data_IF_840024800498
#
_entry.id   IF_840024800498
#
_cell.length_a   1.000
_cell.length_b   1.000
_cell.length_c   1.000
_cell.angle_alpha   90.00
_cell.angle_beta   90.00
_cell.angle_gamma   90.00
#
_symmetry.space_group_name_H-M   'P 1'
#
loop_
_entity.id
_entity.type
_entity.pdbx_description
1 polymer ?
#
# COMPACT_ATOMS: atom_id res chain seq x y z
N UNK A 1 -8.85 -19.96 16.01
CA UNK A 1 -8.58 -20.55 14.70
C UNK A 1 -7.61 -20.56 13.93
N UNK A 2 -6.92 -22.12 13.26
CA UNK A 2 -6.67 -21.63 11.96
C UNK A 2 -6.76 -21.62 11.03
N UNK A 3 -6.06 -20.00 10.34
CA UNK A 3 -7.17 -19.88 9.22
C UNK A 3 -6.73 -20.92 7.98
N UNK A 4 -8.27 -21.41 7.43
CA UNK A 4 -7.77 -22.06 6.25
C UNK A 4 -7.71 -22.03 4.91
N UNK A 5 -7.05 -22.79 4.31
CA UNK A 5 -6.53 -22.57 2.86
C UNK A 5 -7.06 -21.60 2.29
N UNK A 6 -8.38 -21.41 2.32
CA UNK A 6 -9.32 -20.40 1.34
C UNK A 6 -8.74 -18.92 1.73
N UNK A 7 -7.80 -18.63 3.26
CA UNK A 7 -7.16 -17.42 3.66
C UNK A 7 -6.22 -17.17 2.96
N UNK A 8 -5.04 -17.84 2.85
CA UNK A 8 -4.41 -18.13 2.28
C UNK A 8 -4.05 -17.64 0.72
N UNK A 9 -5.26 -18.40 -0.01
CA UNK A 9 -5.09 -18.48 -1.53
C UNK A 9 -5.64 -16.76 -1.99
N UNK A 10 -6.69 -16.23 -1.07
CA UNK A 10 -7.24 -14.69 -1.04
C UNK A 10 -5.96 -14.30 -0.90
N UNK A 11 -5.29 -13.99 0.11
CA UNK A 11 -4.54 -12.93 0.01
C UNK A 11 -2.99 -13.15 -0.50
N UNK A 12 -2.29 -14.18 -1.05
CA UNK A 12 -2.15 -14.06 -2.28
C UNK A 12 -2.64 -13.78 -3.59
N UNK A 13 -3.78 -14.02 -3.50
CA UNK A 13 -4.16 -13.39 -5.28
C UNK A 13 -4.16 -11.68 -5.26
N UNK A 14 -4.67 -11.46 -3.98
CA UNK A 14 -5.02 -9.91 -3.89
C UNK A 14 -3.19 -9.52 -3.94
N UNK A 15 -2.32 -9.80 -3.29
CA UNK A 15 -0.88 -9.53 -3.14
C UNK A 15 -1.01 -9.50 -4.82
N UNK A 16 -1.13 -10.53 -5.48
CA UNK A 16 -0.36 -10.49 -7.13
C UNK A 16 -1.24 -9.63 -8.01
N UNK A 17 -2.73 -9.61 -7.43
CA UNK A 17 -3.42 -8.62 -8.28
C UNK A 17 -3.08 -7.27 -8.26
N UNK A 18 -2.77 -6.75 -6.56
CA UNK A 18 -2.01 -5.12 -6.50
C UNK A 18 -0.54 -5.20 -7.00
N UNK A 19 0.13 -6.17 -7.06
CA UNK A 19 1.37 -6.02 -8.39
C UNK A 19 1.35 -5.96 -9.66
N UNK A 20 0.23 -6.61 -10.31
CA UNK A 20 0.47 -6.26 -11.50
C UNK A 20 -0.69 -5.09 -11.86
N UNK A 21 -1.68 -4.66 -10.76
CA UNK A 21 -1.67 -3.49 -11.01
C UNK A 21 -1.01 -2.18 -11.03
N UNK A 22 0.42 -2.23 -10.07
CA UNK A 22 0.64 -1.30 -10.04
C UNK A 22 1.56 -1.15 -11.61
N UNK A 23 2.24 -1.83 -12.23
CA UNK A 23 2.87 -1.99 -13.77
C UNK A 23 2.19 -1.25 -13.87
N UNK A 24 0.92 -0.98 -15.03
CA UNK A 24 0.63 0.08 -16.07
C UNK A 24 0.34 1.56 -15.17
N UNK A 25 -0.02 1.78 -13.92
CA UNK A 25 -0.05 2.75 -13.21
C UNK A 25 1.11 3.38 -13.01
N UNK A 26 2.19 2.79 -12.48
CA UNK A 26 3.92 3.63 -12.63
C UNK A 26 4.16 3.84 -13.83
N UNK A 27 4.08 2.74 -14.51
CA UNK A 27 4.38 3.06 -16.10
C UNK A 27 3.92 4.85 -16.79
N UNK A 28 2.57 4.54 -16.83
CA UNK A 28 1.96 5.59 -17.47
C UNK A 28 2.19 6.98 -16.90
N UNK A 29 2.65 7.09 -15.36
CA UNK A 29 2.70 8.42 -14.82
C UNK A 29 4.37 8.49 -15.40
N UNK A 30 4.82 7.94 -15.55
CA UNK A 30 6.13 7.57 -16.11
C UNK A 30 6.84 8.27 -17.41
N UNK A 31 5.78 7.94 -18.31
CA UNK A 31 5.89 8.12 -19.95
C UNK A 31 5.07 9.44 -20.11
N UNK A 32 4.13 9.71 -19.23
CA UNK A 32 2.77 10.90 -19.62
C UNK A 32 3.27 11.72 -18.72
N UNK A 33 3.87 11.73 -17.60
CA UNK A 33 3.59 12.89 -16.31
C UNK A 33 2.81 12.63 -15.66
N UNK A 34 2.25 13.75 -14.46
CA UNK A 34 1.20 13.90 -13.57
C UNK A 34 -0.07 13.95 -14.58
N UNK A 35 -0.92 12.78 -13.75
CA UNK A 35 -2.61 12.63 -14.14
C UNK A 35 -3.08 12.36 -12.95
N UNK A 36 -4.42 13.47 -12.81
CA UNK A 36 -4.85 13.32 -11.79
C UNK A 36 -5.99 11.66 -11.08
N UNK A 37 -6.84 10.88 -12.49
CA UNK A 37 -7.20 9.40 -12.28
C UNK A 37 -5.96 8.66 -11.91
N UNK A 38 -4.93 8.88 -12.40
CA UNK A 38 -4.07 7.96 -12.20
C UNK A 38 -3.29 7.72 -11.08
N UNK A 39 -2.89 9.20 -10.10
CA UNK A 39 -2.75 9.37 -9.07
C UNK A 39 -3.57 9.12 -8.15
N UNK A 40 -4.79 9.03 -8.41
CA UNK A 40 -5.90 8.74 -6.98
C UNK A 40 -5.81 7.53 -7.07
N UNK A 41 -5.44 6.52 -8.10
CA UNK A 41 -5.34 5.37 -8.09
C UNK A 41 -4.20 4.87 -7.37
N UNK A 42 -3.03 5.19 -7.82
CA UNK A 42 -1.98 4.52 -7.23
C UNK A 42 -1.83 5.64 -5.78
N UNK A 43 -2.42 6.00 -5.24
CA UNK A 43 -2.95 6.75 -3.58
C UNK A 43 -3.78 5.59 -2.92
N UNK A 44 -4.27 4.77 -3.64
CA UNK A 44 -4.87 3.66 -2.92
C UNK A 44 -4.21 2.16 -3.55
N UNK A 45 -3.84 1.90 -4.33
CA UNK A 45 -3.48 0.69 -4.78
C UNK A 45 -1.41 0.04 -4.41
N UNK A 46 -1.16 1.41 -4.18
CA UNK A 46 0.17 1.29 -3.69
C UNK A 46 0.34 1.29 -2.18
N UNK A 47 -0.37 1.73 -1.39
CA UNK A 47 -0.31 1.41 -0.15
C UNK A 47 -1.00 0.75 0.38
N UNK A 48 -2.13 -0.68 -0.55
CA UNK A 48 -2.28 -1.49 -0.29
C UNK A 48 -1.69 -2.58 -0.39
N UNK A 49 -0.73 -2.58 -1.25
CA UNK A 49 0.38 -3.17 -1.69
C UNK A 49 1.48 -3.72 -0.54
N UNK A 50 1.42 -2.49 -0.53
CA UNK A 50 2.69 -2.13 0.73
C UNK A 50 2.20 -2.99 2.32
N UNK A 51 0.59 -2.64 2.83
CA UNK A 51 0.16 -3.08 3.51
C UNK A 51 0.36 -4.79 3.61
N UNK A 52 0.29 -5.07 2.76
CA UNK A 52 0.23 -6.87 2.22
C UNK A 52 1.69 -7.34 2.63
N UNK A 53 2.52 -6.49 2.03
CA UNK A 53 4.22 -7.05 2.30
C UNK A 53 4.33 -6.65 3.74
N UNK A 54 3.70 -5.58 4.10
CA UNK A 54 4.39 -5.37 5.95
C UNK A 54 3.12 -6.06 6.79
N UNK A 55 2.44 -7.02 6.56
CA UNK A 55 1.43 -7.79 7.03
C UNK A 55 2.48 -9.29 6.56
N UNK A 56 3.00 -9.41 5.63
CA UNK A 56 3.68 -10.71 5.65
C UNK A 56 4.64 -10.65 6.39
N UNK A 57 5.44 -9.57 6.31
CA UNK A 57 6.57 -9.29 7.24
C UNK A 57 6.74 -9.46 9.02
N UNK A 58 5.21 -8.84 9.09
CA UNK A 58 4.84 -9.01 10.81
C UNK A 58 4.07 -10.74 10.77
N UNK A 59 3.84 -11.35 10.52
CA UNK A 59 3.67 -13.10 9.90
C UNK A 59 5.04 -13.20 10.57
N UNK A 60 5.82 -13.36 9.79
CA UNK A 60 7.07 -13.95 9.94
C UNK A 60 8.15 -13.90 10.88
N UNK A 61 8.06 -12.51 11.39
CA UNK A 61 8.94 -11.65 12.26
C UNK A 61 8.92 -11.37 13.51
N UNK A 62 7.38 -11.51 13.34
CA UNK A 62 6.82 -11.19 14.76
C UNK A 62 5.80 -12.06 14.87
N UNK A 63 6.13 -13.07 15.27
CA UNK A 63 4.61 -14.27 15.17
C UNK A 63 4.14 -14.20 16.92
N UNK A 64 2.74 -14.45 16.78
CA UNK A 64 1.86 -14.35 17.60
C UNK A 64 2.39 -15.21 18.96
N UNK A 65 2.74 -16.60 18.55
CA UNK A 65 2.77 -17.57 19.38
C UNK A 65 3.61 -16.90 20.18
N UNK A 66 4.80 -16.27 19.74
CA UNK A 66 5.93 -15.59 20.60
C UNK A 66 5.99 -14.69 21.14
N UNK A 67 5.29 -13.59 20.52
CA UNK A 67 5.06 -11.79 20.79
C UNK A 67 3.46 -11.92 20.07
N UNK A 68 2.90 -12.05 21.37
CA UNK A 68 1.04 -11.69 20.78
C UNK A 68 0.90 -10.36 21.22
N UNK A 69 1.31 -9.80 22.43
CA UNK A 69 1.35 -8.16 22.16
C UNK A 69 1.60 -7.54 21.40
N UNK A 70 2.94 -7.61 20.54
CA UNK A 70 4.16 -6.74 19.92
C UNK A 70 3.00 -7.14 18.58
N UNK A 71 2.82 -8.26 18.08
CA UNK A 71 2.42 -9.12 16.96
C UNK A 71 0.97 -7.82 16.64
N UNK A 72 -0.10 -8.16 18.07
CA UNK A 72 -1.22 -7.17 17.66
C UNK A 72 -0.98 -5.76 18.05
N UNK A 73 -0.07 -5.53 18.45
CA UNK A 73 0.43 -3.98 18.26
C UNK A 73 0.77 -3.51 16.81
N UNK A 74 1.68 -4.39 16.39
CA UNK A 74 2.28 -4.34 15.11
C UNK A 74 1.21 -3.89 13.63
N UNK A 75 0.14 -5.12 14.05
CA UNK A 75 -0.70 -5.17 12.87
C UNK A 75 -1.74 -4.09 12.96
N UNK A 76 -1.88 -3.58 14.41
CA UNK A 76 -3.03 -2.04 14.75
C UNK A 76 -1.94 -0.87 13.76
N UNK A 77 -0.73 -1.03 14.32
CA UNK A 77 -0.13 -0.04 13.73
C UNK A 77 0.23 0.45 12.42
N UNK A 78 -0.13 -1.23 11.98
CA UNK A 78 0.02 -1.08 10.34
C UNK A 78 -1.13 -0.44 9.42
N UNK A 79 -2.39 -1.56 10.34
CA UNK A 79 -3.39 -0.86 9.73
C UNK A 79 -3.87 0.85 9.99
N UNK A 80 -3.49 1.14 10.81
CA UNK A 80 -3.94 2.44 11.30
C UNK A 80 -3.17 3.89 10.39
N UNK A 81 -1.59 3.28 10.07
CA UNK A 81 -0.47 4.30 9.27
C UNK A 81 -0.89 3.73 7.80
N UNK A 82 -1.49 2.50 7.48
CA UNK A 82 -1.69 2.59 6.17
C UNK A 82 -3.05 3.37 5.45
N UNK A 83 -4.00 3.55 6.55
CA UNK A 83 -5.25 4.58 6.50
C UNK A 83 -5.23 5.74 6.89
N UNK A 84 -4.28 6.08 7.33
CA UNK A 84 -3.90 7.52 7.22
C UNK A 84 -3.05 8.35 6.22
N UNK A 85 -1.77 7.36 5.59
CA UNK A 85 -1.08 7.31 4.66
C UNK A 85 -2.33 7.51 3.53
N UNK A 86 -3.25 6.40 3.35
CA UNK A 86 -3.94 6.31 1.63
C UNK A 86 -4.98 8.38 2.18
N UNK A 87 -5.18 8.40 3.33
CA UNK A 87 -5.70 9.59 3.54
C UNK A 87 -5.04 10.75 3.29
N UNK A 88 -3.60 10.61 3.48
CA UNK A 88 -2.41 11.56 2.94
C UNK A 88 -2.79 11.75 1.98
N UNK A 89 -2.70 10.92 0.95
CA UNK A 89 -2.68 10.75 -0.99
C UNK A 89 -3.48 11.26 -1.40
N UNK A 90 -5.14 11.00 -0.84
CA UNK A 90 -6.14 11.95 -1.29
C UNK A 90 -6.01 13.07 -0.84
N UNK A 91 -5.71 13.72 0.24
CA UNK A 91 -5.61 14.84 0.19
C UNK A 91 -4.36 15.33 -0.29
N UNK A 92 -3.37 15.01 -0.71
CA UNK A 92 -2.49 15.33 -1.66
C UNK A 92 -3.13 15.49 -3.24
N UNK A 93 -3.79 14.38 -3.86
CA UNK A 93 -4.63 14.70 -5.02
C UNK A 93 -6.08 15.37 -5.37
N UNK A 94 -6.26 15.58 -3.85
CA UNK A 94 -7.83 16.20 -4.27
C UNK A 94 -7.67 18.32 -3.64
N UNK A 95 -6.34 18.41 -2.56
CA UNK A 95 -6.37 19.73 -2.59
C UNK A 95 -4.97 20.25 -2.30
N UNK A 96 -4.07 19.39 -2.95
CA UNK A 96 -2.80 19.96 -3.26
C UNK A 96 -2.44 19.72 -4.96
N UNK A 97 -1.11 19.27 -5.37
CA UNK A 97 -0.95 19.40 -6.83
C UNK A 97 -0.33 18.06 -7.20
N UNK A 98 -0.71 16.86 -6.34
CA UNK A 98 -0.81 15.58 -6.69
C UNK A 98 0.25 14.44 -6.28
N UNK A 99 0.28 13.69 -5.91
CA UNK A 99 1.17 13.06 -5.19
C UNK A 99 2.60 12.50 -6.28
N UNK A 100 2.21 12.19 -7.70
CA UNK A 100 3.15 11.94 -8.48
C UNK A 100 3.38 14.00 -9.06
N UNK A 101 2.99 14.62 -8.87
CA UNK A 101 3.56 15.86 -9.46
C UNK A 101 4.88 16.50 -8.29
N UNK A 102 3.98 15.95 -6.96
CA UNK A 102 5.52 16.42 -5.80
C UNK A 102 6.39 15.42 -5.95
N UNK A 103 6.80 14.51 -6.47
CA UNK A 103 7.82 13.19 -6.44
C UNK A 103 8.47 14.14 -7.99
N UNK A 104 8.09 14.42 -9.25
CA UNK A 104 8.66 15.15 -9.95
C UNK A 104 8.92 16.28 -9.63
N UNK A 105 8.75 17.20 -9.01
CA UNK A 105 9.37 18.28 -8.32
C UNK A 105 10.72 17.96 -7.46
N UNK A 106 10.16 16.91 -6.62
CA UNK A 106 11.32 16.58 -5.44
C UNK A 106 12.76 16.06 -6.08
N UNK A 107 12.46 15.17 -7.73
CA UNK A 107 13.41 14.90 -8.25
C UNK A 107 14.09 15.85 -9.06
N UNK A 108 13.01 17.09 -9.88
CA UNK A 108 13.51 18.43 -10.38
C UNK A 108 14.63 19.39 -9.47
N UNK A 109 14.54 19.11 -8.27
CA UNK A 109 15.47 19.99 -7.16
C UNK A 109 16.87 19.57 -7.23
#
# INVERSE_FOLDING_TARGET
PEEGYAYGAHHWNMERGSAITLIPLVSTQLIYGAHPIVDGLLGVVLPYHIYMGFDSCITDYIPKRVYPRLHKAANWTLTGTTGLVMWGCYEFNTNDIGITEVMQRLFAA
#
